data_IF_893417324848
#
_entry.id   IF_893417324848
#
_cell.length_a   1.000
_cell.length_b   1.000
_cell.length_c   1.000
_cell.angle_alpha   90.00
_cell.angle_beta   90.00
_cell.angle_gamma   90.00
#
_symmetry.space_group_name_H-M   'P 1'
#
loop_
_entity.id
_entity.type
_entity.pdbx_description
1 polymer ?
#
# COMPACT_ATOMS: atom_id res chain seq x y z
N UNK A 1 -6.32 -17.92 9.70
CA UNK A 1 -4.97 -17.37 8.43
C UNK A 1 -5.20 -15.71 8.34
N UNK A 2 -4.73 -14.97 7.80
CA UNK A 2 -4.81 -13.48 7.29
C UNK A 2 -4.13 -13.19 5.89
N UNK A 3 -4.87 -12.02 5.27
CA UNK A 3 -4.23 -12.06 4.58
C UNK A 3 -4.27 -10.29 4.49
N UNK A 4 -3.12 -9.39 3.44
CA UNK A 4 -3.13 -7.67 3.37
C UNK A 4 -2.48 -7.46 2.38
N UNK A 5 -3.53 -6.20 1.97
CA UNK A 5 -3.39 -5.52 0.77
C UNK A 5 -2.08 -4.45 1.06
N UNK A 6 -1.09 -4.37 0.45
CA UNK A 6 -0.52 -3.54 0.13
C UNK A 6 -0.10 -2.93 -0.89
N UNK A 7 -1.12 -2.94 -2.00
CA UNK A 7 -1.30 -2.41 -3.21
C UNK A 7 -2.31 -0.83 -3.21
N UNK A 8 -3.55 -1.59 -2.89
CA UNK A 8 -4.59 -0.59 -3.05
C UNK A 8 -5.25 -0.67 -4.41
N UNK A 9 -5.56 0.78 -4.85
CA UNK A 9 -6.47 1.20 -6.00
C UNK A 9 -5.79 1.37 -6.92
N UNK A 10 -4.16 1.31 -7.30
CA UNK A 10 -3.08 1.25 -7.96
C UNK A 10 -2.57 0.06 -8.68
N UNK A 11 -3.96 -1.17 -8.22
CA UNK A 11 -3.57 -2.63 -8.46
C UNK A 11 -3.99 -3.05 -9.91
N UNK A 12 -3.13 -3.67 -10.59
CA UNK A 12 -2.95 -4.00 -12.63
C UNK A 12 -3.53 -5.60 -11.94
N UNK A 13 -4.22 -6.46 -13.46
CA UNK A 13 -4.48 -7.54 -13.73
C UNK A 13 -3.54 -8.33 -14.40
N UNK A 14 -3.51 -9.13 -15.16
CA UNK A 14 -2.62 -9.55 -15.18
C UNK A 14 -2.25 -9.37 -16.55
N UNK A 15 -3.14 -8.16 -17.16
CA UNK A 15 -2.91 -8.13 -18.91
C UNK A 15 -2.36 -6.87 -18.60
N UNK A 16 -1.77 -6.11 -17.32
CA UNK A 16 -1.74 -4.82 -16.67
C UNK A 16 -2.42 -3.89 -17.42
N UNK A 17 -3.19 -4.08 -17.06
CA UNK A 17 -4.86 -3.28 -16.82
C UNK A 17 -5.09 -2.79 -15.48
N UNK A 18 -5.52 -1.68 -15.09
CA UNK A 18 -5.90 -1.10 -13.99
C UNK A 18 -7.29 -2.23 -13.53
N UNK A 19 -7.23 -2.97 -12.34
CA UNK A 19 -8.38 -3.12 -12.16
C UNK A 19 -8.39 -3.08 -10.53
N UNK A 20 -9.15 -2.09 -9.70
CA UNK A 20 -9.34 -2.08 -8.21
C UNK A 20 -9.48 -2.88 -7.43
N UNK A 21 -10.00 -4.15 -8.07
CA UNK A 21 -11.10 -5.26 -7.05
C UNK A 21 -9.82 -6.62 -6.96
N UNK A 22 -8.90 -6.64 -7.70
CA UNK A 22 -8.16 -7.72 -8.13
C UNK A 22 -7.64 -8.42 -7.10
N UNK A 23 -6.70 -7.48 -6.18
CA UNK A 23 -6.26 -7.96 -4.86
C UNK A 23 -7.11 -8.33 -4.00
N UNK A 24 -8.25 -7.68 -3.84
CA UNK A 24 -9.56 -8.03 -2.78
C UNK A 24 -9.87 -8.92 -2.68
N UNK A 25 -10.20 -9.50 -3.92
CA UNK A 25 -11.28 -10.63 -4.75
C UNK A 25 -9.67 -12.15 -4.28
N UNK A 26 -8.68 -11.50 -5.06
CA UNK A 26 -7.45 -12.90 -4.96
C UNK A 26 -7.64 -13.19 -2.99
N UNK A 27 -7.47 -12.35 -2.33
CA UNK A 27 -7.25 -12.15 -1.05
C UNK A 27 -8.10 -13.04 -0.63
N UNK A 28 -9.66 -12.63 -0.85
CA UNK A 28 -11.04 -13.41 -0.74
C UNK A 28 -10.89 -14.79 -0.60
N UNK A 29 -10.08 -14.84 -2.05
CA UNK A 29 -10.35 -16.75 -2.49
C UNK A 29 -9.10 -17.46 -1.59
N UNK A 30 -7.89 -17.13 -1.09
CA UNK A 30 -7.10 -17.47 -0.58
C UNK A 30 -7.10 -17.68 0.94
N UNK A 31 -8.00 -16.57 1.68
CA UNK A 31 -8.26 -16.44 2.82
C UNK A 31 -8.57 -17.61 3.61
N UNK A 32 -8.71 -18.23 4.32
CA UNK A 32 -9.33 -19.43 5.45
C UNK A 32 -10.45 -19.12 6.15
N UNK A 33 -11.52 -19.77 5.99
CA UNK A 33 -12.79 -19.54 7.35
C UNK A 33 -12.23 -19.15 8.15
N UNK A 34 -13.36 -18.13 8.47
CA UNK A 34 -12.76 -17.46 9.57
C UNK A 34 -11.13 -16.64 10.31
N UNK A 35 -11.51 -16.27 8.73
CA UNK A 35 -9.74 -15.61 8.70
C UNK A 35 -10.11 -14.15 8.89
N UNK A 36 -8.97 -13.20 8.58
CA UNK A 36 -9.41 -11.76 8.25
C UNK A 36 -8.28 -11.34 6.98
N UNK A 37 -8.66 -10.30 6.66
CA UNK A 37 -8.00 -9.18 5.61
C UNK A 37 -7.70 -7.79 6.42
N UNK A 38 -6.53 -7.47 6.27
CA UNK A 38 -6.15 -5.88 6.28
C UNK A 38 -6.35 -5.12 5.21
N UNK A 39 -6.33 -4.36 5.29
CA UNK A 39 -6.43 -3.05 4.10
C UNK A 39 -5.73 -1.97 4.50
N UNK A 40 -3.95 -2.36 3.73
CA UNK A 40 -3.16 -0.67 3.68
C UNK A 40 -2.95 -0.17 2.50
N UNK A 41 -3.17 -0.77 1.55
CA UNK A 41 -3.38 -0.41 -0.02
C UNK A 41 -4.59 0.81 0.13
N UNK A 42 -4.31 1.83 -0.64
CA UNK A 42 -5.11 3.13 -0.19
C UNK A 42 -5.97 3.16 -1.65
N UNK A 43 -7.65 2.75 -0.81
CA UNK A 43 -8.35 3.42 -1.90
C UNK A 43 -9.16 4.86 -1.60
N UNK A 44 -9.32 5.83 -2.33
CA UNK A 44 -9.77 7.07 -2.42
C UNK A 44 -9.94 7.64 -3.98
N UNK A 45 -11.14 8.24 -3.68
CA UNK A 45 -11.90 8.74 -5.13
C UNK A 45 -11.67 10.14 -4.42
N UNK A 46 -10.94 10.81 -5.48
CA UNK A 46 -11.62 12.44 -5.29
C UNK A 46 -11.28 13.23 -6.27
N UNK A 47 -11.88 14.60 -6.24
CA UNK A 47 -11.18 15.16 -7.25
C UNK A 47 -10.13 15.50 -8.17
N UNK A 48 -9.80 15.80 -9.16
CA UNK A 48 -8.88 15.89 -9.83
C UNK A 48 -8.67 17.58 -9.67
N UNK A 49 -7.16 17.76 -9.19
CA UNK A 49 -6.58 18.98 -8.47
C UNK A 49 -5.10 19.11 -9.14
N UNK A 50 -4.31 20.31 -9.05
CA UNK A 50 -3.11 19.93 -9.38
C UNK A 50 -2.20 19.13 -9.13
N UNK A 51 -2.08 18.77 -7.80
CA UNK A 51 -1.45 17.70 -6.76
C UNK A 51 -1.70 16.31 -7.21
N UNK A 52 -3.18 16.00 -7.73
CA UNK A 52 -3.59 14.98 -8.31
C UNK A 52 -4.37 15.21 -9.33
N UNK A 53 -3.44 15.19 -10.29
CA UNK A 53 -4.72 15.25 -11.82
C UNK A 53 -5.48 14.33 -12.50
N UNK A 54 -5.45 12.91 -11.62
CA UNK A 54 -5.91 11.91 -11.79
C UNK A 54 -6.68 11.23 -10.84
N UNK A 55 -6.86 12.19 -9.79
CA UNK A 55 -7.39 11.77 -8.79
C UNK A 55 -9.14 11.48 -9.13
N UNK A 56 -10.06 12.27 -9.90
CA UNK A 56 -11.18 11.45 -10.63
C UNK A 56 -11.40 9.98 -11.64
N UNK A 57 -10.24 9.45 -12.22
CA UNK A 57 -10.18 8.52 -12.15
C UNK A 57 -10.55 7.59 -11.76
N UNK A 58 -10.64 7.77 -10.49
CA UNK A 58 -10.44 6.12 -9.37
C UNK A 58 -11.78 5.93 -9.07
N UNK A 59 -12.64 4.71 -9.17
CA UNK A 59 -13.71 4.84 -8.59
C UNK A 59 -14.09 4.47 -6.69
N UNK A 60 -14.94 5.34 -6.76
CA UNK A 60 -15.52 5.10 -5.14
C UNK A 60 -15.89 3.52 -4.78
N UNK A 61 -16.07 3.03 -5.46
CA UNK A 61 -16.92 1.31 -5.73
C UNK A 61 -15.83 0.31 -6.65
N UNK A 62 -15.93 -0.51 -5.86
CA UNK A 62 -15.38 -2.08 -6.62
C UNK A 62 -16.10 -3.04 -6.77
N UNK A 63 -15.97 -3.91 -7.29
CA UNK A 63 -16.64 -5.53 -7.21
C UNK A 63 -16.25 -6.18 -6.22
N UNK A 64 -17.51 -6.62 -5.42
CA UNK A 64 -16.88 -7.24 -3.75
C UNK A 64 -17.70 -8.70 -3.65
N UNK A 65 -16.45 -9.67 -3.37
CA UNK A 65 -17.47 -11.08 -3.82
C UNK A 65 -18.12 -11.33 -2.40
N UNK A 66 -19.28 -10.75 -2.27
CA UNK A 66 -20.22 -10.53 -0.69
C UNK A 66 -20.04 -12.15 -0.29
N UNK A 67 -20.47 -12.82 -1.41
CA UNK A 67 -21.56 -14.01 -0.94
C UNK A 67 -20.80 -15.11 -0.61
N UNK A 68 -19.23 -14.91 -1.01
CA UNK A 68 -17.98 -15.72 -0.78
C UNK A 68 -17.06 -15.14 0.28
N UNK A 69 -17.43 -13.97 0.69
CA UNK A 69 -16.98 -13.12 1.62
C UNK A 69 -17.76 -13.67 3.27
N UNK A 70 -19.22 -13.65 3.15
CA UNK A 70 -19.92 -14.17 4.20
C UNK A 70 -20.05 -15.93 4.22
N UNK A 71 -19.93 -16.51 3.67
CA UNK A 71 -20.13 -18.25 3.51
C UNK A 71 -18.94 -18.07 4.49
N UNK A 72 -17.49 -17.36 4.21
CA UNK A 72 -15.94 -17.90 4.65
C UNK A 72 -16.51 -17.49 6.43
N UNK A 73 -17.08 -16.27 6.41
CA UNK A 73 -17.48 -15.47 7.89
C UNK A 73 -16.05 -15.19 8.01
N UNK A 74 -15.56 -13.92 7.08
CA UNK A 74 -14.68 -13.37 6.73
C UNK A 74 -14.41 -12.24 7.78
N UNK A 75 -13.72 -11.07 8.50
CA UNK A 75 -13.58 -10.12 8.61
C UNK A 75 -12.93 -9.19 7.54
N UNK A 76 -12.75 -7.87 8.20
CA UNK A 76 -12.13 -7.27 7.22
C UNK A 76 -11.69 -5.56 8.17
N UNK A 77 -10.47 -5.22 7.97
CA UNK A 77 -9.99 -3.98 8.78
C UNK A 77 -9.46 -2.90 7.90
N UNK A 78 -9.73 -1.64 7.54
CA UNK A 78 -9.17 -0.35 7.24
C UNK A 78 -8.66 0.33 8.01
N UNK A 79 -8.05 1.57 7.26
CA UNK A 79 -8.04 3.05 7.50
C UNK A 79 -6.75 3.18 7.68
N UNK A 80 -5.94 4.62 7.82
CA UNK A 80 -5.04 4.93 8.10
C UNK A 80 -4.01 4.57 9.69
N UNK A 81 -2.97 4.50 9.20
CA UNK A 81 -2.12 3.43 10.49
C UNK A 81 -1.84 4.66 11.04
N UNK A 82 -2.37 4.94 13.03
CA UNK A 82 -2.13 5.57 13.58
C UNK A 82 -0.68 4.90 14.21
N UNK A 83 0.34 5.56 13.14
CA UNK A 83 1.72 5.52 13.66
C UNK A 83 2.08 6.27 14.88
N UNK A 84 1.61 6.79 15.94
CA UNK A 84 1.86 7.43 17.28
C UNK A 84 1.57 6.17 18.07
N UNK A 85 0.70 5.07 17.57
CA UNK A 85 0.53 3.85 18.76
C UNK A 85 2.08 2.76 19.00
N UNK A 86 2.58 2.76 17.35
CA UNK A 86 2.82 1.24 17.21
C UNK A 86 4.59 1.77 17.19
N UNK A 87 4.89 3.29 16.63
CA UNK A 87 6.41 3.52 16.89
C UNK A 87 7.13 3.37 18.10
N UNK A 88 6.39 3.72 19.40
CA UNK A 88 8.05 3.09 20.17
C UNK A 88 8.07 1.24 20.14
N UNK A 89 7.27 0.71 19.62
CA UNK A 89 7.40 -0.94 19.75
C UNK A 89 8.48 -0.60 18.42
N UNK A 90 8.40 -0.48 17.45
CA UNK A 90 9.30 -0.61 16.28
C UNK A 90 10.30 -0.01 16.44
N UNK A 91 10.58 1.17 16.97
CA UNK A 91 12.20 1.54 17.04
C UNK A 91 12.96 1.13 18.39
N UNK A 92 11.98 -0.03 18.95
CA UNK A 92 12.53 -0.76 19.96
C UNK A 92 13.41 -2.00 19.39
N UNK A 93 12.77 -2.24 18.38
CA UNK A 93 13.28 -3.41 17.88
C UNK A 93 14.36 -3.32 17.26
N UNK A 94 13.83 -1.88 16.47
CA UNK A 94 15.66 -1.25 15.83
C UNK A 94 16.20 -1.31 16.47
N UNK A 95 16.43 -0.81 17.53
CA UNK A 95 17.47 -0.76 18.12
C UNK A 95 18.12 -1.99 19.25
N UNK A 96 17.24 -2.65 19.57
CA UNK A 96 17.40 -4.08 20.02
C UNK A 96 18.13 -5.04 18.81
N UNK A 97 18.44 -4.50 17.89
CA UNK A 97 19.01 -5.29 16.57
C UNK A 97 18.05 -6.57 16.09
N UNK A 98 16.39 -6.23 16.20
CA UNK A 98 15.50 -7.52 16.07
C UNK A 98 14.85 -7.24 14.69
N UNK A 99 15.04 -5.82 14.27
CA UNK A 99 14.32 -5.76 12.93
C UNK A 99 16.04 -4.66 12.01
N UNK A 100 15.77 -4.70 11.24
CA UNK A 100 16.56 -3.70 9.98
C UNK A 100 16.25 -3.38 9.00
N UNK A 101 15.65 -2.65 8.66
CA UNK A 101 14.68 -1.88 8.06
C UNK A 101 15.16 -1.39 6.53
N UNK A 102 16.68 -1.12 6.66
CA UNK A 102 17.68 -0.30 5.91
C UNK A 102 17.56 -0.99 4.43
N UNK A 103 17.21 -2.52 4.34
CA UNK A 103 17.04 -2.99 2.98
C UNK A 103 15.92 -2.53 2.29
N UNK A 104 14.94 -1.80 2.61
CA UNK A 104 14.06 -1.68 1.79
C UNK A 104 14.29 -0.47 0.72
N UNK A 105 15.56 0.47 2.00
CA UNK A 105 16.52 1.65 0.90
C UNK A 105 16.89 1.14 0.03
N UNK A 106 16.69 1.82 -1.55
CA UNK A 106 17.22 1.89 -3.16
C UNK A 106 18.28 3.00 -3.13
N UNK A 107 17.75 3.85 -2.63
CA UNK A 107 18.79 4.80 -2.93
C UNK A 107 18.27 6.20 -1.66
N UNK A 108 19.79 6.88 -1.41
CA UNK A 108 19.81 8.24 -0.70
C UNK A 108 20.18 9.37 -1.22
N UNK A 109 19.90 10.39 -1.59
CA UNK A 109 19.81 10.97 -2.49
C UNK A 109 19.53 12.89 -1.70
N UNK A 110 20.65 13.34 -2.46
CA UNK A 110 20.72 15.23 -1.75
C UNK A 110 19.31 15.91 -2.32
N UNK A 111 18.62 16.78 -1.76
CA UNK A 111 17.43 17.47 -2.28
C UNK A 111 17.11 17.74 -4.00
N UNK A 112 18.20 18.32 -4.49
CA UNK A 112 19.02 18.44 -5.92
C UNK A 112 18.84 17.51 -6.87
N UNK A 113 18.61 16.15 -6.63
CA UNK A 113 18.20 14.95 -7.45
C UNK A 113 16.64 14.44 -7.27
N UNK A 114 16.26 15.18 -6.15
CA UNK A 114 14.75 15.08 -6.53
C UNK A 114 13.56 15.07 -7.53
N UNK A 115 13.70 15.70 -8.45
CA UNK A 115 13.33 14.99 -9.60
C UNK A 115 13.03 14.35 -10.19
N UNK A 116 14.41 13.78 -10.53
CA UNK A 116 15.20 12.70 -10.98
C UNK A 116 14.47 11.36 -10.30
N UNK A 117 14.60 11.82 -9.41
CA UNK A 117 14.28 10.13 -8.81
C UNK A 117 12.61 9.79 -8.32
N UNK A 118 11.71 10.95 -8.71
CA UNK A 118 10.60 10.94 -8.68
C UNK A 118 10.12 10.17 -10.23
N UNK A 119 10.77 10.45 -11.15
CA UNK A 119 10.57 10.04 -12.38
C UNK A 119 11.38 8.53 -12.23
N UNK A 120 12.41 8.22 -11.64
CA UNK A 120 12.46 6.82 -11.52
C UNK A 120 11.73 5.95 -10.82
N UNK A 121 11.43 6.52 -9.55
CA UNK A 121 10.18 5.74 -8.69
C UNK A 121 8.95 5.40 -9.28
N UNK A 122 8.59 6.52 -10.36
CA UNK A 122 7.40 6.68 -10.96
C UNK A 122 7.47 5.07 -12.35
N UNK A 123 8.64 4.96 -13.01
CA UNK A 123 9.39 4.01 -13.99
C UNK A 123 9.54 2.76 -12.88
N UNK A 124 9.26 3.08 -11.60
CA UNK A 124 9.39 1.06 -11.03
C UNK A 124 11.05 1.02 -11.10
N UNK A 125 11.99 1.94 -11.29
CA UNK A 125 13.42 1.68 -10.96
C UNK A 125 14.00 1.99 -9.74
N UNK A 126 12.71 2.13 -8.41
CA UNK A 126 13.44 2.91 -6.95
C UNK A 126 12.09 1.62 -6.20
N UNK A 127 12.57 1.43 -5.12
CA UNK A 127 11.69 1.39 -4.22
C UNK A 127 11.04 2.11 -3.30
N UNK A 128 12.34 2.87 -2.57
CA UNK A 128 12.28 3.92 -1.29
C UNK A 128 13.59 4.43 -1.73
N UNK A 129 13.11 5.76 -1.90
CA UNK A 129 14.35 7.12 -1.81
C UNK A 129 14.20 7.42 -0.47
N UNK A 130 15.80 7.47 0.28
CA UNK A 130 15.13 8.64 1.54
C UNK A 130 16.07 9.95 0.54
N UNK A 131 16.07 11.07 1.55
CA UNK A 131 15.94 12.35 0.72
C UNK A 131 17.06 13.27 2.24
N UNK A 132 18.30 13.16 2.37
CA UNK A 132 19.17 13.97 2.83
C UNK A 132 19.29 15.36 2.78
N UNK A 133 19.31 16.27 3.25
CA UNK A 133 19.15 18.00 3.38
C UNK A 133 19.99 17.80 4.22
N UNK A 134 21.11 18.55 3.26
CA UNK A 134 22.54 18.83 3.77
C UNK A 134 21.97 20.70 4.49
N UNK A 135 22.70 21.11 5.41
CA UNK A 135 22.98 21.88 6.27
C UNK A 135 23.71 22.93 5.91
#
# INVERSE_FOLDING_TARGET
MRTVDCVGMEALDTDLEMNESVVVQQMIDVVHFGGGIGQLGVYKSQDSSPGAPYGSTMSPTIPFPISTFFAKGLSFRTGAVDLKKYAPLLIDLINSGKAHPSFVISAVIGIEAVPEYYSRFNGKKETKVAIYFAE
#
